data_IF_887206968836
#
_entry.id   IF_887206968836
#
_cell.length_a   1.000
_cell.length_b   1.000
_cell.length_c   1.000
_cell.angle_alpha   90.00
_cell.angle_beta   90.00
_cell.angle_gamma   90.00
#
_symmetry.space_group_name_H-M   'P 1'
#
loop_
_entity.id
_entity.type
_entity.pdbx_description
1 polymer ?
#
# COMPACT_ATOMS: atom_id res chain seq x y z
N UNK A 1 -17.69 -16.49 6.47
CA UNK A 1 -17.58 -14.95 6.61
C UNK A 1 -17.23 -14.14 6.14
N UNK A 2 -17.71 -13.39 5.32
CA UNK A 2 -17.26 -12.24 4.42
C UNK A 2 -16.32 -11.31 5.90
N UNK A 3 -15.48 -11.04 5.63
CA UNK A 3 -14.15 -10.29 6.49
C UNK A 3 -15.01 -8.42 6.95
N UNK A 4 -15.39 -7.91 7.79
CA UNK A 4 -16.01 -7.16 8.58
C UNK A 4 -15.04 -6.00 7.40
N UNK A 5 -15.83 -4.95 7.24
CA UNK A 5 -14.72 -3.66 7.36
C UNK A 5 -13.84 -3.64 8.10
N UNK A 6 -14.07 -3.43 9.62
CA UNK A 6 -12.79 -3.24 10.65
C UNK A 6 -11.92 -4.14 10.62
N UNK A 7 -12.35 -5.52 10.47
CA UNK A 7 -10.97 -6.56 10.09
C UNK A 7 -10.45 -6.64 8.85
N UNK A 8 -10.70 -5.62 8.18
CA UNK A 8 -9.74 -5.51 6.83
C UNK A 8 -8.88 -4.39 7.75
N UNK A 9 -9.95 -3.17 7.59
CA UNK A 9 -8.60 -2.35 8.52
C UNK A 9 -7.64 -2.62 9.23
N UNK A 10 -8.20 -3.28 10.14
CA UNK A 10 -6.91 -3.97 11.25
C UNK A 10 -5.97 -4.28 10.51
N UNK A 11 -6.33 -5.66 9.93
CA UNK A 11 -5.16 -6.36 8.91
C UNK A 11 -4.15 -5.62 8.10
N UNK A 12 -5.13 -4.18 6.91
CA UNK A 12 -4.65 -3.16 6.69
C UNK A 12 -3.13 -2.37 7.43
N UNK A 13 -3.88 -2.35 8.04
CA UNK A 13 -3.07 -1.23 9.58
C UNK A 13 -1.90 -1.96 9.82
N UNK A 14 -1.97 -3.30 10.68
CA UNK A 14 -1.23 -4.24 10.95
C UNK A 14 -0.14 -4.69 9.90
N UNK A 15 -0.29 -4.51 8.49
CA UNK A 15 0.63 -5.03 7.75
C UNK A 15 1.46 -3.65 7.33
N UNK A 16 0.65 -2.48 7.24
CA UNK A 16 1.41 -0.86 6.85
C UNK A 16 2.34 -0.87 8.07
N UNK A 17 2.40 -1.29 9.40
CA UNK A 17 3.46 -0.85 10.02
C UNK A 17 4.10 -2.20 10.66
N UNK A 18 4.12 -3.09 9.47
CA UNK A 18 4.85 -4.63 9.97
C UNK A 18 6.34 -3.89 9.63
N UNK A 19 7.26 -4.54 10.21
CA UNK A 19 8.76 -3.73 10.18
C UNK A 19 9.56 -4.53 8.78
N UNK A 20 9.01 -5.79 8.98
CA UNK A 20 9.16 -6.83 7.55
C UNK A 20 8.81 -6.43 6.39
N UNK A 21 7.35 -6.14 6.68
CA UNK A 21 6.57 -5.97 5.30
C UNK A 21 7.33 -4.69 4.16
N UNK A 22 7.65 -3.63 5.32
CA UNK A 22 8.21 -2.65 5.09
C UNK A 22 9.33 -2.47 4.54
N UNK A 23 10.45 -3.54 5.50
CA UNK A 23 12.06 -3.09 4.63
C UNK A 23 11.81 -4.22 3.30
N UNK A 24 11.04 -5.41 2.73
CA UNK A 24 10.57 -6.22 1.68
C UNK A 24 10.30 -5.20 0.68
N UNK A 25 9.29 -3.94 0.74
CA UNK A 25 8.87 -3.23 0.08
C UNK A 25 10.08 -2.14 -0.61
N UNK A 26 10.47 -1.72 0.64
CA UNK A 26 11.51 -0.90 0.87
C UNK A 26 13.00 -1.63 -0.50
N UNK A 27 13.28 -2.53 0.31
CA UNK A 27 14.31 -3.09 -0.80
C UNK A 27 14.18 -3.72 -2.50
N UNK A 28 13.11 -4.27 -2.31
CA UNK A 28 12.22 -4.10 -4.31
C UNK A 28 12.05 -2.73 -5.25
N UNK A 29 12.18 -1.32 -4.06
CA UNK A 29 11.94 0.04 -4.56
C UNK A 29 13.41 -0.01 -5.34
N UNK A 30 14.42 -0.01 -3.69
CA UNK A 30 15.70 0.36 -3.89
C UNK A 30 16.34 -0.10 -5.46
N UNK A 31 16.20 -2.04 -5.85
CA UNK A 31 16.30 -2.87 -6.67
C UNK A 31 16.01 -1.56 -8.05
N UNK A 32 14.34 -1.39 -7.86
CA UNK A 32 14.30 -1.07 -9.37
C UNK A 32 14.38 0.71 -9.56
N UNK A 33 15.31 1.24 -8.75
CA UNK A 33 15.95 2.51 -8.19
C UNK A 33 16.86 2.55 -9.06
N UNK A 34 17.54 1.42 -8.75
CA UNK A 34 18.90 1.32 -9.06
C UNK A 34 19.06 1.04 -10.73
N UNK A 35 18.04 0.86 -11.38
CA UNK A 35 17.95 0.24 -12.77
C UNK A 35 17.77 1.75 -13.59
N UNK A 36 16.92 2.62 -13.34
CA UNK A 36 17.33 3.87 -13.70
C UNK A 36 18.88 4.49 -13.35
N UNK A 37 19.52 4.27 -12.26
CA UNK A 37 21.06 4.80 -11.59
C UNK A 37 21.66 3.94 -12.68
N UNK A 38 21.30 2.72 -13.35
CA UNK A 38 22.78 2.53 -14.27
C UNK A 38 22.55 2.76 -15.41
N UNK A 39 23.22 3.41 -16.23
CA UNK A 39 23.56 3.62 -17.38
C UNK A 39 23.77 2.66 -18.71
N UNK A 40 23.91 1.56 -18.32
CA UNK A 40 24.18 0.30 -19.13
C UNK A 40 22.25 -0.30 -19.49
N UNK A 41 21.56 -0.15 -18.46
CA UNK A 41 20.35 -0.46 -19.01
C UNK A 41 19.04 0.18 -19.85
N UNK A 42 18.58 -0.69 -20.22
CA UNK A 42 18.30 -0.75 -21.63
C UNK A 42 16.60 0.33 -21.55
N UNK A 43 15.72 0.53 -21.97
CA UNK A 43 14.88 1.47 -22.33
C UNK A 43 13.66 0.33 -21.54
N UNK A 44 13.63 -0.64 -21.97
CA UNK A 44 12.73 -2.26 -22.00
C UNK A 44 13.12 -2.40 -20.19
N UNK A 45 14.41 -2.56 -19.59
CA UNK A 45 14.12 -2.59 -18.33
C UNK A 45 13.81 -1.43 -17.13
N UNK A 46 13.93 -0.05 -17.90
CA UNK A 46 13.57 0.98 -17.07
C UNK A 46 12.55 0.97 -17.04
N UNK A 47 11.61 0.35 -18.27
CA UNK A 47 10.10 0.37 -18.48
C UNK A 47 9.61 -0.39 -17.22
N UNK A 48 9.97 -1.49 -16.97
CA UNK A 48 9.99 -2.89 -16.51
C UNK A 48 9.88 -2.48 -15.06
N UNK A 49 10.80 -1.41 -14.45
CA UNK A 49 11.08 -0.91 -13.53
C UNK A 49 10.43 -0.38 -12.62
N UNK A 50 9.60 0.90 -13.99
CA UNK A 50 8.68 1.91 -13.44
C UNK A 50 7.27 1.12 -13.32
N UNK A 51 7.05 0.06 -13.68
CA UNK A 51 5.58 -0.77 -13.61
C UNK A 51 5.96 -1.43 -11.91
N UNK A 52 7.20 -2.08 -11.55
CA UNK A 52 7.09 -2.93 -9.90
C UNK A 52 6.34 -1.61 -9.28
N UNK A 53 7.46 -0.48 -9.56
CA UNK A 53 7.59 0.77 -8.51
C UNK A 53 5.91 1.19 -8.62
N UNK A 54 5.27 1.06 -9.63
CA UNK A 54 3.75 1.68 -9.74
C UNK A 54 2.92 0.28 -8.84
N UNK A 55 3.17 -0.70 -9.14
CA UNK A 55 2.53 -1.82 -8.09
C UNK A 55 2.78 -2.20 -6.88
N UNK A 56 3.95 -1.52 -6.54
CA UNK A 56 4.52 -1.17 -5.23
C UNK A 56 3.34 -0.33 -4.33
N UNK A 57 3.26 1.21 -5.22
CA UNK A 57 2.21 2.09 -4.75
C UNK A 57 1.29 1.42 -5.05
N UNK A 58 0.63 0.65 -5.90
CA UNK A 58 -1.08 0.34 -5.99
C UNK A 58 -0.90 -0.28 -4.38
N UNK A 59 -0.13 -1.54 -4.41
CA UNK A 59 -0.49 -1.93 -2.61
C UNK A 59 -0.91 -0.98 -1.47
N UNK A 60 0.53 0.19 -1.23
CA UNK A 60 0.37 0.97 -0.51
C UNK A 60 -0.92 1.59 -0.42
N UNK A 61 -1.51 2.05 -1.84
CA UNK A 61 -2.78 2.62 -1.34
C UNK A 61 -4.09 1.58 -1.47
N UNK A 62 -4.10 0.74 -1.84
CA UNK A 62 -5.25 -0.44 -1.48
C UNK A 62 -4.82 -0.24 0.33
N UNK A 63 -4.10 -0.47 0.96
CA UNK A 63 -4.04 -0.58 2.28
C UNK A 63 -4.13 0.56 3.11
N UNK A 64 -4.10 1.60 2.37
CA UNK A 64 -4.66 2.87 2.59
C UNK A 64 -6.31 3.05 2.44
N UNK A 65 -6.59 2.93 1.98
CA UNK A 65 -8.04 3.01 1.08
C UNK A 65 -8.65 2.24 2.39
N UNK A 66 -8.73 0.58 2.68
CA UNK A 66 -8.70 -0.27 3.36
C UNK A 66 -8.87 0.40 5.00
N UNK A 67 -7.84 1.35 5.39
CA UNK A 67 -8.20 2.20 6.64
C UNK A 67 -8.80 3.51 6.47
N UNK A 68 -8.97 3.69 5.25
CA UNK A 68 -10.23 5.10 5.14
C UNK A 68 -11.21 4.84 5.10
N UNK A 69 -11.78 3.34 4.66
CA UNK A 69 -13.18 2.72 4.84
C UNK A 69 -13.58 2.41 5.82
N UNK A 70 -13.00 2.13 6.77
CA UNK A 70 -13.19 1.87 8.46
C UNK A 70 -13.58 3.65 8.76
N UNK A 71 -12.75 4.17 9.28
CA UNK A 71 -12.43 5.77 9.19
C UNK A 71 -14.16 6.37 8.99
N UNK A 72 -14.31 6.23 7.53
CA UNK A 72 -15.84 6.78 7.67
C UNK A 72 -17.22 6.22 7.95
N UNK A 73 -16.84 5.16 7.86
CA UNK A 73 -17.90 4.34 8.90
C UNK A 73 -18.44 4.79 10.67
N UNK A 74 -16.69 4.64 11.05
CA UNK A 74 -16.95 5.36 12.56
C UNK A 74 -17.41 6.56 12.40
N UNK A 75 -16.91 7.75 11.15
CA UNK A 75 -17.83 8.87 11.44
C UNK A 75 -19.57 9.28 11.38
N UNK A 76 -19.56 8.57 10.21
CA UNK A 76 -20.87 8.01 10.47
C UNK A 76 -21.61 7.18 11.20
N UNK A 77 -21.67 6.56 11.77
CA UNK A 77 -21.70 6.05 13.42
C UNK A 77 -22.03 7.08 14.46
N UNK A 78 -21.10 7.79 14.49
CA UNK A 78 -20.68 9.24 15.47
C UNK A 78 -22.14 10.10 15.43
N UNK A 79 -22.78 10.36 13.93
CA UNK A 79 -23.41 11.84 13.34
C UNK A 79 -25.00 10.79 13.75
N UNK A 80 -25.29 9.37 13.94
CA UNK A 80 -26.58 8.99 14.14
C UNK A 80 -27.18 8.70 15.32
N UNK A 81 -25.80 9.14 16.75
CA UNK A 81 -25.83 8.99 17.87
C UNK A 81 -26.63 10.22 18.99
N UNK A 82 -26.26 11.24 18.33
CA UNK A 82 -26.52 12.73 18.95
C UNK A 82 -28.08 13.18 18.64
N UNK A 83 -28.84 12.63 18.10
CA UNK A 83 -30.66 12.87 17.92
C UNK A 83 -31.19 12.25 18.91
#
# INVERSE_FOLDING_TARGET
>A
MPDTIKAIAARAKALSEDPTFLDVMQRIRERQIAVFLDASSTPEAREEAHVLIRALEAITNQLKSDEDDWAFEQKKGQHRGSD
#
